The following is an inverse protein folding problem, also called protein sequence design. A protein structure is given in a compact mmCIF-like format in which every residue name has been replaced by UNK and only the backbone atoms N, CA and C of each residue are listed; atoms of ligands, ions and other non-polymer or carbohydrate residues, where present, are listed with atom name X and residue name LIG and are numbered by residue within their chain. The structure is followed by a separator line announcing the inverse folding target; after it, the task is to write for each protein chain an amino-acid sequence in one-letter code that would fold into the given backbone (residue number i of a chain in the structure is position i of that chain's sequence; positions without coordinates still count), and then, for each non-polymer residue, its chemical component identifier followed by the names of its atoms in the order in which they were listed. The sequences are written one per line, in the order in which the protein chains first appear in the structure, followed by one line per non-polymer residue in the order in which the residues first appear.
data_IF_996272570883
#
_entry.id   IF_996272570883
#
_cell.length_a   1.000
_cell.length_b   1.000
_cell.length_c   1.000
_cell.angle_alpha   90.00
_cell.angle_beta   90.00
_cell.angle_gamma   90.00
#
_symmetry.space_group_name_H-M   'P 1'
#
loop_
_entity.id
_entity.type
_entity.pdbx_description
1 polymer ?
#
# COMPACT_ATOMS: atom_id res chain seq x y z
N UNK A 1 -75.43 -17.54 -22.01
CA UNK A 1 -74.79 -16.20 -22.64
C UNK A 1 -74.97 -15.80 -24.07
N UNK A 2 -75.38 -14.98 -24.55
CA UNK A 2 -75.08 -15.26 -25.64
C UNK A 2 -73.75 -14.50 -26.31
N UNK A 3 -73.11 -15.19 -27.49
CA UNK A 3 -71.59 -14.52 -28.25
C UNK A 3 -71.62 -13.56 -28.45
N UNK A 4 -70.48 -12.69 -28.12
CA UNK A 4 -70.30 -11.57 -28.15
C UNK A 4 -70.15 -11.07 -29.84
N UNK A 5 -70.49 -10.37 -30.23
CA UNK A 5 -70.67 -9.88 -31.83
C UNK A 5 -69.05 -9.73 -32.16
N UNK A 6 -68.40 -10.48 -33.45
CA UNK A 6 -67.39 -10.94 -34.13
C UNK A 6 -66.15 -9.36 -33.71
N UNK A 7 -67.34 -8.01 -34.16
CA UNK A 7 -66.32 -7.16 -34.06
C UNK A 7 -65.75 -6.37 -32.72
N UNK A 8 -66.81 -6.65 -32.10
CA UNK A 8 -66.68 -7.05 -30.48
C UNK A 8 -65.39 -7.06 -30.07
N UNK A 9 -65.32 -8.51 -30.12
CA UNK A 9 -64.51 -10.00 -29.97
C UNK A 9 -62.94 -9.54 -30.37
N UNK A 10 -62.84 -8.75 -31.69
CA UNK A 10 -61.83 -8.52 -32.39
C UNK A 10 -61.30 -7.46 -31.66
N UNK A 11 -61.94 -6.29 -31.20
CA UNK A 11 -61.14 -4.74 -30.75
C UNK A 11 -61.11 -5.16 -29.26
N UNK A 12 -61.44 -6.27 -28.89
CA UNK A 12 -61.02 -6.79 -27.29
C UNK A 12 -59.54 -7.41 -27.69
N UNK A 13 -59.89 -8.82 -28.79
CA UNK A 13 -58.32 -8.85 -28.63
C UNK A 13 -57.57 -8.14 -29.14
N UNK A 14 -57.65 -7.25 -30.13
CA UNK A 14 -56.57 -6.17 -30.56
C UNK A 14 -56.46 -5.19 -29.08
N UNK A 15 -57.20 -4.94 -28.53
CA UNK A 15 -56.62 -4.03 -27.27
C UNK A 15 -55.76 -4.87 -26.04
N UNK A 16 -56.24 -6.25 -25.70
CA UNK A 16 -55.52 -6.71 -25.19
C UNK A 16 -54.06 -7.58 -25.69
N UNK A 17 -53.79 -7.39 -27.05
CA UNK A 17 -52.34 -7.38 -27.29
C UNK A 17 -51.87 -6.65 -27.32
N UNK A 18 -52.66 -5.06 -27.78
CA UNK A 18 -51.25 -3.79 -27.50
C UNK A 18 -51.13 -3.64 -25.73
N UNK A 19 -52.42 -3.77 -25.08
CA UNK A 19 -51.79 -3.89 -23.39
C UNK A 19 -50.46 -5.21 -23.00
N UNK A 20 -50.79 -6.15 -23.74
CA UNK A 20 -49.83 -7.28 -23.08
C UNK A 20 -48.52 -6.75 -23.98
N UNK A 21 -48.32 -6.55 -25.41
CA UNK A 21 -47.13 -5.53 -25.89
C UNK A 21 -45.97 -4.51 -25.22
N UNK A 22 -47.17 -3.76 -24.52
CA UNK A 22 -46.63 -2.60 -23.84
C UNK A 22 -46.38 -2.88 -22.31
N UNK A 23 -46.87 -4.18 -21.79
CA UNK A 23 -46.64 -4.28 -20.54
C UNK A 23 -45.12 -4.85 -20.59
N UNK A 24 -44.92 -5.98 -21.28
CA UNK A 24 -43.87 -6.36 -22.27
C UNK A 24 -42.35 -5.32 -22.21
N UNK A 25 -42.65 -4.22 -23.10
CA UNK A 25 -42.01 -3.59 -23.16
C UNK A 25 -41.40 -2.54 -21.88
N UNK A 26 -42.62 -2.66 -21.14
CA UNK A 26 -42.35 -1.87 -19.77
C UNK A 26 -41.53 -2.40 -18.98
N UNK A 27 -41.63 -4.42 -19.31
CA UNK A 27 -40.54 -4.64 -17.91
C UNK A 27 -39.53 -4.80 -18.85
N UNK A 28 -38.63 -4.71 -19.94
CA UNK A 28 -37.79 -5.45 -20.57
C UNK A 28 -36.96 -4.04 -20.11
N UNK A 29 -37.77 -2.75 -20.48
CA UNK A 29 -37.12 -1.19 -19.98
C UNK A 29 -36.46 -1.77 -18.53
N UNK A 30 -37.34 -1.99 -17.81
CA UNK A 30 -37.08 -2.14 -16.42
C UNK A 30 -36.09 -3.06 -16.02
N UNK A 31 -36.00 -3.95 -16.63
CA UNK A 31 -34.84 -5.22 -16.16
C UNK A 31 -33.64 -4.60 -16.74
N UNK A 32 -33.58 -3.76 -18.18
CA UNK A 32 -32.52 -3.35 -18.40
C UNK A 32 -31.92 -1.93 -17.87
N UNK A 33 -32.51 -1.71 -17.08
CA UNK A 33 -32.13 -0.59 -16.40
C UNK A 33 -31.86 -0.79 -14.78
N UNK A 34 -32.44 -1.74 -14.42
CA UNK A 34 -31.48 -2.58 -13.04
C UNK A 34 -31.08 -3.29 -13.63
N UNK A 35 -30.65 -3.81 -14.32
CA UNK A 35 -29.70 -5.18 -14.42
C UNK A 35 -28.25 -4.49 -15.18
N UNK A 36 -28.61 -2.58 -15.93
CA UNK A 36 -27.57 -2.30 -16.16
C UNK A 36 -26.76 -1.99 -15.22
N UNK A 37 -25.02 -2.22 -15.34
CA UNK A 37 -24.25 -1.96 -13.98
C UNK A 37 -24.13 -0.50 -13.63
N UNK A 38 -23.81 0.32 -12.74
CA UNK A 38 -23.64 1.47 -12.69
C UNK A 38 -22.69 1.89 -12.53
N UNK A 39 -21.72 0.91 -13.35
CA UNK A 39 -20.38 1.23 -14.19
C UNK A 39 -20.01 2.04 -15.25
N UNK A 40 -21.44 1.61 -16.21
CA UNK A 40 -21.26 2.71 -16.93
C UNK A 40 -21.36 4.16 -16.67
N UNK A 41 -22.26 4.92 -15.89
CA UNK A 41 -22.41 6.61 -15.75
C UNK A 41 -21.32 6.70 -15.26
N UNK A 42 -19.51 6.30 -14.47
CA UNK A 42 -18.87 6.60 -14.27
C UNK A 42 -18.52 7.32 -15.78
N UNK A 43 -17.90 8.62 -16.40
CA UNK A 43 -17.70 9.35 -17.27
C UNK A 43 -16.48 9.04 -16.71
N UNK A 44 -15.83 7.91 -17.31
CA UNK A 44 -14.27 7.81 -17.89
C UNK A 44 -14.17 8.96 -18.26
N UNK A 45 -13.48 10.06 -17.45
CA UNK A 45 -12.85 11.06 -18.16
C UNK A 45 -11.87 10.84 -18.87
N UNK A 46 -11.45 10.90 -20.22
CA UNK A 46 -10.36 10.49 -20.23
C UNK A 46 -9.32 11.41 -19.66
N UNK A 47 -8.65 11.57 -19.18
CA UNK A 47 -7.19 11.54 -17.94
C UNK A 47 -6.48 10.65 -18.22
N UNK A 48 -5.96 9.58 -18.76
CA UNK A 48 -5.69 8.34 -18.97
C UNK A 48 -4.35 7.82 -19.34
N UNK A 49 -3.49 8.95 -19.96
CA UNK A 49 -2.47 8.07 -20.64
C UNK A 49 -0.68 8.96 -19.57
N UNK A 50 -0.84 9.83 -18.43
CA UNK A 50 -0.41 10.23 -17.50
C UNK A 50 0.10 9.67 -15.96
N UNK A 51 -1.41 9.59 -15.70
CA UNK A 51 -1.39 9.55 -13.99
C UNK A 51 -1.12 8.10 -13.49
N UNK A 52 -0.92 7.21 -14.36
CA UNK A 52 -0.06 5.95 -13.69
C UNK A 52 1.20 5.76 -13.57
N UNK A 53 1.94 7.01 -13.87
CA UNK A 53 3.49 6.90 -14.20
C UNK A 53 4.25 6.91 -12.97
N UNK A 54 3.96 7.72 -12.14
CA UNK A 54 5.07 7.82 -10.97
C UNK A 54 4.96 6.52 -10.19
N UNK A 55 3.95 6.33 -9.41
CA UNK A 55 4.37 4.81 -8.47
C UNK A 55 4.61 3.96 -9.25
N UNK A 56 4.41 3.87 -10.98
CA UNK A 56 4.97 2.89 -11.53
C UNK A 56 6.32 2.59 -11.61
N UNK A 57 6.46 4.13 -11.92
CA UNK A 57 7.79 4.64 -12.23
C UNK A 57 8.91 4.16 -11.46
N UNK A 58 8.68 4.70 -10.20
CA UNK A 58 9.59 4.55 -9.58
C UNK A 58 9.79 2.93 -8.77
N UNK A 59 8.25 2.47 -9.05
CA UNK A 59 8.44 0.93 -8.58
C UNK A 59 9.19 0.20 -9.99
N UNK A 60 9.52 0.87 -10.86
CA UNK A 60 9.89 -0.04 -12.30
C UNK A 60 11.43 0.28 -12.26
N UNK A 61 11.71 1.88 -11.87
CA UNK A 61 12.82 1.95 -11.44
C UNK A 61 13.65 1.32 -10.11
N UNK A 62 13.42 1.10 -9.32
CA UNK A 62 13.87 0.22 -8.40
C UNK A 62 13.45 -1.22 -8.76
N UNK A 63 12.53 -1.70 -9.23
CA UNK A 63 12.39 -3.49 -9.57
C UNK A 63 13.47 -3.78 -10.67
N UNK A 64 13.96 -2.72 -11.35
CA UNK A 64 14.86 -3.12 -12.71
C UNK A 64 15.95 -2.38 -12.23
N UNK A 65 16.33 -1.38 -10.88
CA UNK A 65 17.65 -1.76 -10.48
C UNK A 65 18.47 -2.87 -9.72
N UNK A 66 19.84 -2.93 -9.90
CA UNK A 66 20.85 -3.33 -9.26
C UNK A 66 21.79 -2.95 -8.18
N UNK A 67 22.36 -3.65 -7.28
CA UNK A 67 23.21 -3.15 -6.33
C UNK A 67 23.78 -4.46 -5.62
N UNK A 68 24.89 -4.33 -5.94
CA UNK A 68 25.59 -5.78 -4.91
C UNK A 68 26.03 -4.77 -3.57
N UNK A 69 26.05 -5.85 -2.76
CA UNK A 69 26.22 -5.32 -1.15
C UNK A 69 26.31 -6.51 -0.79
N UNK A 70 27.76 -6.39 0.32
CA UNK A 70 28.42 -7.29 0.79
C UNK A 70 27.48 -7.43 2.29
N UNK A 71 26.56 -8.21 2.42
CA UNK A 71 26.13 -8.37 3.92
C UNK A 71 27.22 -8.76 5.08
N UNK A 72 27.39 -8.21 5.79
CA UNK A 72 28.78 -8.29 6.69
C UNK A 72 28.06 -8.10 7.95
N UNK A 73 28.75 -8.61 9.38
CA UNK A 73 28.64 -8.23 10.47
C UNK A 73 29.18 -6.33 10.91
N UNK A 74 28.76 -5.68 11.08
CA UNK A 74 28.76 -4.41 11.06
C UNK A 74 28.77 -3.82 12.58
N UNK A 75 29.45 -3.20 13.18
CA UNK A 75 29.23 -2.59 14.65
C UNK A 75 28.63 -1.56 14.71
N UNK A 76 28.11 -0.60 13.30
CA UNK A 76 27.37 0.37 13.91
C UNK A 76 25.97 -0.05 13.85
N UNK A 77 25.50 -1.03 13.43
CA UNK A 77 23.66 -1.41 13.69
C UNK A 77 24.03 -2.26 14.74
N UNK A 78 24.58 -3.06 15.57
CA UNK A 78 25.04 -4.15 16.34
C UNK A 78 24.49 -3.79 18.03
N UNK A 79 24.76 -2.68 18.38
CA UNK A 79 25.38 -1.93 20.09
C UNK A 79 23.30 -1.50 19.67
N UNK A 80 23.81 -1.48 21.29
CA UNK A 80 22.07 -1.26 21.81
C UNK A 80 22.13 0.08 22.28
N UNK A 81 23.27 0.56 22.29
CA UNK A 81 23.30 2.13 23.32
C UNK A 81 23.41 3.50 21.85
N UNK A 82 23.73 2.95 20.94
CA UNK A 82 23.11 4.55 19.83
C UNK A 82 22.05 4.46 19.13
N UNK A 83 20.95 5.57 19.16
CA UNK A 83 19.70 5.42 18.66
C UNK A 83 20.28 6.57 17.07
N UNK A 84 20.85 7.71 17.19
CA UNK A 84 20.86 8.52 16.45
C UNK A 84 21.09 7.50 14.51
N UNK A 85 21.76 6.09 14.65
CA UNK A 85 21.96 5.61 13.24
C UNK A 85 20.63 4.80 13.34
N UNK A 86 19.48 4.57 13.98
CA UNK A 86 18.31 4.13 13.53
C UNK A 86 17.08 5.23 13.35
N UNK A 87 17.31 6.29 13.54
CA UNK A 87 16.39 7.06 14.02
C UNK A 87 16.74 7.93 12.48
N UNK A 88 18.18 8.53 12.61
CA UNK A 88 18.46 9.97 11.87
C UNK A 88 18.85 9.30 10.37
N UNK A 89 20.16 8.36 10.51
CA UNK A 89 20.54 8.05 9.50
C UNK A 89 20.03 7.31 8.33
N UNK A 90 19.46 5.96 8.65
CA UNK A 90 18.49 5.50 7.78
C UNK A 90 17.58 5.81 7.28
N UNK A 91 16.82 6.85 7.56
CA UNK A 91 15.97 7.83 7.16
C UNK A 91 16.57 9.08 6.40
N UNK A 92 15.63 9.67 5.26
CA UNK A 92 15.26 10.84 4.61
C UNK A 92 14.90 11.97 5.99
N UNK A 93 15.26 13.57 5.73
CA UNK A 93 15.08 14.18 6.77
C UNK A 93 13.72 14.30 6.92
N UNK A 94 12.54 13.73 5.85
CA UNK A 94 11.16 14.15 6.06
C UNK A 94 10.73 12.93 6.80
N UNK A 95 11.50 11.85 7.34
CA UNK A 95 11.19 9.96 8.01
C UNK A 95 10.64 9.57 6.42
N UNK A 96 11.00 10.14 5.50
CA UNK A 96 10.82 8.48 4.48
C UNK A 96 9.45 8.60 3.44
N UNK A 97 8.56 10.19 3.37
CA UNK A 97 7.63 10.08 2.92
C UNK A 97 7.65 10.96 1.66
N UNK A 98 6.71 10.64 1.04
CA UNK A 98 6.41 11.65 -0.31
C UNK A 98 5.98 12.83 0.03
N UNK A 99 6.15 13.76 -0.25
CA UNK A 99 5.15 15.15 0.40
C UNK A 99 4.63 15.14 -1.14
N UNK A 100 2.75 15.50 -0.87
CA UNK A 100 2.18 15.74 -2.23
C UNK A 100 1.62 17.32 -2.18
N UNK A 101 1.93 17.53 -3.58
CA UNK A 101 1.63 18.82 -3.92
C UNK A 101 -0.09 18.82 -3.62
N UNK A 102 0.00 20.88 -2.65
CA UNK A 102 -1.43 20.67 -2.13
C UNK A 102 -1.86 21.41 -3.14
N UNK A 103 -3.98 20.88 -2.19
CA UNK A 103 -5.00 21.46 -3.66
C UNK A 103 -4.72 22.96 -3.43
N UNK A 104 -5.58 23.57 -3.95
CA UNK A 104 -5.73 25.48 -3.71
C UNK A 104 -6.00 25.56 -2.83
N UNK A 105 -7.00 24.58 -2.15
CA UNK A 105 -7.66 24.99 -0.82
C UNK A 105 -7.30 23.94 0.74
N UNK A 106 -6.14 23.88 0.59
CA UNK A 106 -6.21 22.44 1.30
C UNK A 106 -4.78 23.39 2.48
N UNK A 107 -4.97 23.37 3.81
CA UNK A 107 -3.63 23.84 4.52
C UNK A 107 -2.75 23.34 5.31
N UNK A 108 -3.01 21.73 4.45
CA UNK A 108 -2.06 20.62 5.16
C UNK A 108 -1.66 20.03 3.65
N UNK A 109 -0.24 19.61 3.75
CA UNK A 109 0.17 19.51 2.77
C UNK A 109 -0.22 17.83 3.01
N UNK A 110 -0.44 16.53 2.51
CA UNK A 110 -0.57 15.53 2.34
C UNK A 110 0.46 14.44 1.82
N UNK A 111 0.61 13.17 2.71
CA UNK A 111 2.53 12.84 2.92
C UNK A 111 1.79 11.32 2.57
N UNK A 112 2.67 10.62 1.47
CA UNK A 112 2.78 9.06 1.60
C UNK A 112 3.89 8.36 2.10
N UNK A 113 3.29 7.50 3.04
CA UNK A 113 4.86 6.86 3.39
C UNK A 113 4.82 5.60 2.53
N UNK A 114 6.65 5.96 2.12
CA UNK A 114 7.36 4.71 1.67
C UNK A 114 7.25 3.86 2.58
N UNK A 115 6.99 2.49 2.15
CA UNK A 115 7.13 1.17 2.55
C UNK A 115 8.00 0.45 3.30
N UNK A 116 9.44 0.60 2.36
CA UNK A 116 10.72 0.51 2.90
C UNK A 116 11.37 1.00 4.10
N UNK A 117 10.64 2.46 4.17
CA UNK A 117 11.05 3.51 5.74
C UNK A 117 10.29 2.97 6.63
N UNK A 118 9.01 2.86 6.33
CA UNK A 118 8.16 2.38 7.48
C UNK A 118 8.90 1.08 8.03
N UNK A 119 9.03 -0.01 7.17
CA UNK A 119 9.76 -1.33 7.93
C UNK A 119 11.03 -0.65 8.78
N UNK A 120 12.01 -0.03 7.88
CA UNK A 120 12.91 0.91 9.35
C UNK A 120 12.98 1.47 10.36
N UNK A 121 11.71 2.26 10.47
CA UNK A 121 11.01 2.59 11.75
C UNK A 121 10.68 1.48 12.72
N UNK A 122 10.14 0.26 12.07
CA UNK A 122 9.72 -0.85 12.94
C UNK A 122 10.68 -1.66 13.57
N UNK A 123 11.66 -1.46 13.12
CA UNK A 123 12.54 -1.85 13.45
C UNK A 123 13.33 -1.18 14.53
N UNK A 124 13.50 0.03 14.42
CA UNK A 124 14.16 1.16 15.58
C UNK A 124 13.15 0.74 16.18
N UNK A 125 11.94 0.81 16.36
CA UNK A 125 11.19 0.63 17.35
C UNK A 125 10.74 -0.25 18.33
N UNK A 126 11.15 -1.68 17.34
CA UNK A 126 11.19 -3.34 17.64
C UNK A 126 12.40 -2.90 19.03
N UNK A 127 13.93 -2.10 18.36
CA UNK A 127 14.92 -2.42 18.92
C UNK A 127 14.70 -1.15 20.11
N UNK A 128 13.45 -0.10 20.18
CA UNK A 128 14.03 0.71 21.23
C UNK A 128 12.89 -0.18 22.56
N UNK A 129 11.96 -0.94 22.31
CA UNK A 129 11.56 -1.35 23.29
C UNK A 129 12.42 -2.94 24.04
N UNK A 130 13.73 -3.28 23.01
CA UNK A 130 14.55 -3.99 23.58
C UNK A 130 15.41 -3.10 24.38
N UNK A 131 16.06 -2.03 24.09
CA UNK A 131 16.55 -0.92 25.47
C UNK A 131 15.92 -1.29 26.51
N UNK A 132 14.51 -0.91 25.98
CA UNK A 132 13.73 0.01 27.40
C UNK A 132 13.51 -1.54 28.45
N UNK A 133 13.08 -3.05 27.99
CA UNK A 133 13.36 -4.35 28.82
C UNK A 133 14.98 -4.09 29.14
N UNK A 134 16.10 -3.88 28.70
CA UNK A 134 17.04 -4.13 29.41
C UNK A 134 17.61 -3.11 30.13
N UNK A 135 17.24 -1.94 30.30
CA UNK A 135 17.07 -0.96 31.02
C UNK A 135 16.27 -1.27 32.57
N UNK A 136 14.85 -1.76 32.16
CA UNK A 136 14.41 -2.52 33.50
C UNK A 136 14.76 -3.25 34.41
N UNK A 137 15.68 -4.93 32.99
CA UNK A 137 16.33 -5.64 34.14
C UNK A 137 17.38 -4.99 35.16
N UNK A 138 18.13 -3.86 34.86
CA UNK A 138 19.31 -3.08 35.17
C UNK A 138 18.07 -2.28 36.44
N UNK A 139 17.13 -2.16 36.79
CA UNK A 139 16.49 -1.40 37.55
C UNK A 139 15.90 -0.12 37.05
N UNK A 140 15.93 0.28 36.53
CA UNK A 140 16.18 2.15 35.46
C UNK A 140 14.85 2.23 35.22
N UNK A 141 13.56 1.85 35.15
CA UNK A 141 12.50 2.08 34.41
C UNK A 141 11.35 2.81 35.01
N UNK A 142 10.45 3.70 34.73
CA UNK A 142 9.16 4.55 35.62
C UNK A 142 7.90 3.57 34.64
N UNK A 143 7.12 3.14 35.55
CA UNK A 143 6.18 2.07 34.96
C UNK A 143 5.07 2.69 33.88
N UNK A 144 5.29 3.80 33.87
CA UNK A 144 3.55 5.04 32.98
C UNK A 144 3.99 4.68 31.09
N UNK A 145 5.01 4.53 31.18
CA UNK A 145 5.21 5.03 29.11
C UNK A 145 5.05 3.10 28.63
N UNK A 146 4.82 2.08 29.72
CA UNK A 146 5.06 0.47 29.38
C UNK A 146 3.85 -0.09 28.07
N UNK A 147 2.61 0.82 28.08
CA UNK A 147 2.08 -0.60 27.37
C UNK A 147 2.16 0.15 25.79
N UNK A 148 1.93 1.41 25.50
CA UNK A 148 2.04 1.76 24.10
C UNK A 148 3.50 1.20 23.03
N UNK A 149 4.81 1.43 23.85
CA UNK A 149 5.51 0.84 23.51
C UNK A 149 6.32 -0.54 23.00
N UNK A 150 5.78 -1.46 24.21
CA UNK A 150 5.37 -2.76 23.54
C UNK A 150 4.20 -3.17 22.86
N UNK A 151 2.88 -2.16 22.43
CA UNK A 151 1.96 -3.08 21.66
C UNK A 151 2.37 -2.00 20.38
N UNK A 152 3.55 -1.04 20.33
CA UNK A 152 3.77 -0.66 18.86
C UNK A 152 4.95 -2.00 18.16
N UNK A 153 5.77 -2.13 19.02
CA UNK A 153 6.68 -3.33 19.18
C UNK A 153 6.01 -4.70 18.39
N UNK A 154 4.70 -5.21 18.55
CA UNK A 154 4.29 -6.05 18.50
C UNK A 154 3.34 -5.89 17.19
N UNK A 155 3.11 -4.60 16.74
CA UNK A 155 2.39 -4.37 15.32
C UNK A 155 3.58 -4.46 14.64
N UNK A 156 4.76 -3.47 14.77
CA UNK A 156 5.87 -3.83 13.72
C UNK A 156 6.20 -5.20 13.73
N UNK A 157 6.23 -5.76 14.81
CA UNK A 157 6.87 -7.67 14.40
C UNK A 157 6.03 -7.97 13.00
N UNK A 158 4.70 -7.97 13.26
CA UNK A 158 3.38 -8.42 12.66
C UNK A 158 3.73 -7.72 10.99
N UNK A 159 3.74 -6.52 11.04
CA UNK A 159 4.30 -5.75 10.34
C UNK A 159 5.44 -6.25 9.15
N UNK A 160 6.69 -6.24 9.54
CA UNK A 160 8.02 -6.90 9.48
C UNK A 160 6.94 -8.40 8.74
N UNK A 161 6.68 -9.32 9.97
CA UNK A 161 6.74 -10.65 8.99
C UNK A 161 5.84 -10.66 7.98
N UNK A 162 4.52 -9.82 7.35
CA UNK A 162 3.56 -9.71 6.37
C UNK A 162 4.55 -9.25 5.27
N UNK A 163 5.58 -8.09 5.51
CA UNK A 163 6.43 -7.52 4.13
C UNK A 163 7.93 -8.71 3.87
N UNK A 164 8.13 -9.38 4.71
CA UNK A 164 9.07 -10.37 4.57
C UNK A 164 8.31 -11.49 3.81
N UNK A 165 7.48 -11.90 3.81
CA UNK A 165 6.43 -12.73 3.26
C UNK A 165 6.06 -12.41 1.91
N UNK A 166 6.01 -10.96 1.92
CA UNK A 166 5.40 -10.35 0.64
C UNK A 166 6.16 -10.14 -0.49
N UNK A 167 8.02 -9.96 -0.10
CA UNK A 167 8.84 -9.93 -0.40
C UNK A 167 9.39 -11.20 -1.04
N UNK A 168 9.12 -12.08 -0.24
CA UNK A 168 9.76 -13.67 -0.87
C UNK A 168 11.64 -13.90 -1.23
N UNK A 169 12.50 -13.21 -0.42
CA UNK A 169 13.57 -13.47 -0.81
C UNK A 169 13.79 -14.68 -1.02
N UNK A 170 14.34 -14.92 -2.55
CA UNK A 170 14.61 -16.24 -2.62
C UNK A 170 16.02 -17.27 -2.39
N UNK A 171 17.20 -16.04 -1.55
CA UNK A 171 18.46 -16.18 -2.10
C UNK A 171 18.34 -17.62 -0.56
N UNK A 172 18.96 -18.36 -1.30
CA UNK A 172 19.61 -19.99 -0.48
C UNK A 172 21.05 -19.40 0.03
N UNK A 173 20.71 -19.31 1.34
CA UNK A 173 21.70 -19.27 2.22
C UNK A 173 22.44 -20.38 2.69
N UNK A 174 24.08 -20.61 2.56
CA UNK A 174 24.61 -21.70 2.62
C UNK A 174 25.31 -21.68 3.96
N UNK A 175 25.69 -23.19 4.90
CA UNK A 175 25.71 -22.89 6.14
C UNK A 175 27.43 -23.52 6.09
N UNK A 176 28.22 -22.29 6.04
CA UNK A 176 30.06 -22.28 5.24
C UNK A 176 30.37 -22.80 6.21
N UNK A 177 30.01 -22.80 7.98
CA UNK A 177 30.72 -23.53 8.91
C UNK A 177 30.28 -24.83 9.18
N UNK A 178 29.54 -25.42 8.88
CA UNK A 178 28.89 -26.55 9.33
C UNK A 178 28.19 -26.84 10.44
N UNK A 179 27.63 -25.76 11.28
CA UNK A 179 26.93 -25.00 12.50
C UNK A 179 25.87 -26.00 12.18
N UNK A 180 25.20 -26.18 11.12
CA UNK A 180 23.34 -25.81 10.82
C UNK A 180 22.66 -24.83 10.90
N UNK A 181 23.48 -23.53 10.82
CA UNK A 181 22.46 -22.46 10.82
C UNK A 181 23.46 -21.58 9.30
N UNK A 182 22.82 -21.81 8.92
CA UNK A 182 23.16 -20.54 7.79
C UNK A 182 23.38 -19.22 8.25
N UNK A 183 24.62 -18.41 8.03
CA UNK A 183 25.22 -17.17 9.12
C UNK A 183 24.61 -15.91 8.14
N UNK A 184 23.75 -16.06 7.23
CA UNK A 184 23.61 -15.03 6.00
C UNK A 184 23.99 -14.34 5.56
N UNK A 185 25.67 -14.05 5.68
CA UNK A 185 26.51 -13.42 5.35
C UNK A 185 26.93 -13.51 4.14
N UNK A 186 27.58 -12.47 3.33
CA UNK A 186 28.27 -12.72 1.92
C UNK A 186 27.38 -12.06 1.25
N UNK A 187 28.04 -11.73 -0.02
CA UNK A 187 27.42 -10.78 -1.49
C UNK A 187 26.01 -10.92 -1.51
N UNK A 188 24.98 -10.31 -1.74
CA UNK A 188 24.04 -10.50 -2.02
C UNK A 188 23.46 -9.50 -3.84
N UNK A 189 22.42 -9.64 -4.01
CA UNK A 189 21.94 -8.50 -5.39
C UNK A 189 21.16 -7.96 -4.62
N UNK A 190 20.69 -6.98 -4.76
CA UNK A 190 20.15 -5.94 -3.87
C UNK A 190 19.26 -5.09 -4.80
N UNK A 191 17.93 -4.71 -4.76
CA UNK A 191 17.57 -3.40 -5.08
C UNK A 191 18.06 -2.20 -4.40
N UNK A 192 18.33 -1.01 -5.65
CA UNK A 192 18.90 0.33 -4.98
C UNK A 192 17.94 0.83 -4.36
N UNK A 193 18.26 0.98 -3.17
CA UNK A 193 17.13 1.45 -2.23
C UNK A 193 17.15 3.11 -1.87
N UNK A 194 18.26 3.49 -2.68
CA UNK A 194 18.83 4.79 -3.18
C UNK A 194 17.59 6.15 -3.87
N UNK A 195 16.99 5.09 -4.98
CA UNK A 195 16.50 5.59 -5.65
C UNK A 195 14.89 6.04 -4.81
N UNK A 196 14.20 5.40 -3.67
CA UNK A 196 13.16 5.64 -2.80
C UNK A 196 13.87 7.09 -1.77
N UNK A 197 15.38 6.96 -0.99
CA UNK A 197 15.30 7.91 -0.44
C UNK A 197 15.94 9.42 -1.15
N UNK A 198 16.12 9.37 -2.62
CA UNK A 198 16.24 10.67 -3.45
C UNK A 198 14.63 10.62 -3.81
N UNK A 199 13.98 9.70 -4.26
CA UNK A 199 12.46 10.81 -4.25
C UNK A 199 11.68 10.82 -3.24
N UNK A 200 11.92 10.32 -1.81
CA UNK A 200 11.10 10.99 -1.02
C UNK A 200 11.56 12.31 -0.45
N UNK A 201 13.47 12.46 -0.13
CA UNK A 201 13.79 13.44 -0.30
C UNK A 201 13.93 15.05 -1.04
N UNK A 202 13.56 14.62 -2.42
CA UNK A 202 13.52 15.55 -3.64
C UNK A 202 11.75 15.76 -3.41
N UNK A 203 10.53 14.95 -2.84
CA UNK A 203 9.31 15.20 -2.82
C UNK A 203 9.32 16.76 -1.72
N UNK A 204 9.86 17.22 -0.80
CA UNK A 204 10.06 18.26 -0.42
C UNK A 204 9.79 19.25 -1.58
N UNK A 205 11.18 19.24 -2.23
CA UNK A 205 11.31 20.54 -2.89
C UNK A 205 10.50 20.65 -4.09
N UNK A 206 10.31 19.21 -4.77
CA UNK A 206 8.99 19.19 -5.66
C UNK A 206 8.02 17.96 -5.64
N UNK A 207 7.19 18.86 -5.01
CA UNK A 207 5.79 17.87 -4.49
C UNK A 207 5.59 16.84 -5.64
N UNK A 208 4.81 15.67 -5.11
CA UNK A 208 4.43 14.81 -6.57
C UNK A 208 3.22 15.33 -6.31
N UNK A 209 3.01 15.12 -7.81
CA UNK A 209 1.58 15.83 -8.15
C UNK A 209 0.30 14.84 -7.85
N UNK A 210 -0.90 15.05 -7.68
CA UNK A 210 -2.33 14.29 -7.01
C UNK A 210 -2.44 13.48 -8.42
N UNK A 211 -2.18 13.63 -9.40
CA UNK A 211 -2.21 13.03 -10.79
C UNK A 211 -1.60 11.83 -11.09
N UNK A 212 -0.39 12.46 -10.31
CA UNK A 212 1.10 11.32 -10.78
C UNK A 212 0.81 9.49 -10.03
N UNK A 213 -0.35 9.95 -9.64
CA UNK A 213 -0.51 8.97 -8.27
C UNK A 213 -1.82 7.75 -8.51
N UNK A 214 -1.96 7.99 -9.45
CA UNK A 214 -3.24 7.15 -9.98
C UNK A 214 -3.50 6.82 -11.18
#
# INVERSE_FOLDING_TARGET
MAPLPKATTRRHTVFLLCLFSSLLVSFALFTYFMLMPFSQFTTHHRASDKAHDLHEDLAGAVATSTRRVDFALGDAHQSLDDDRRWREDLLPPNGGYLTLARAPNDTTAARLGVAMFHQLRCLAAIRSEMQRLQARARGGAKPDAEHQDRDRALACFDYLRQSLLCHADATIEADDDGTGVAEGMGERQCRDWRILYEASTRSDDEPVLPDDLR
#
